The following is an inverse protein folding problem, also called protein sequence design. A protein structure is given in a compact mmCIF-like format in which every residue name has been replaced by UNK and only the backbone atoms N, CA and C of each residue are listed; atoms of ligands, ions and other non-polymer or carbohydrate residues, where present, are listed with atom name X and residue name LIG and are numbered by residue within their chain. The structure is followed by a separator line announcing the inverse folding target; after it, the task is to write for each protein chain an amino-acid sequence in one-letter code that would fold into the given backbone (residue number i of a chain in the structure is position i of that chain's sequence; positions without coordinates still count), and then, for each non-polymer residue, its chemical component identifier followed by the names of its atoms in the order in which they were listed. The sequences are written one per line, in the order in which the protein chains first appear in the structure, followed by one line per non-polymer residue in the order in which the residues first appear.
data_IF_735518121819
#
_entry.id   IF_735518121819
#
_cell.length_a   1.000
_cell.length_b   1.000
_cell.length_c   1.000
_cell.angle_alpha   90.00
_cell.angle_beta   90.00
_cell.angle_gamma   90.00
#
_symmetry.space_group_name_H-M   'P 1'
#
loop_
_entity.id
_entity.type
_entity.pdbx_description
1 polymer ?
#
# COMPACT_ATOMS: atom_id res chain seq x y z
N UNK A 1 -8.31 11.17 16.78
CA UNK A 1 -8.41 11.13 15.07
C UNK A 1 -9.84 10.95 15.31
N UNK A 2 -11.24 11.63 14.76
CA UNK A 2 -12.40 10.15 14.46
C UNK A 2 -12.28 10.39 12.82
N UNK A 3 -12.86 9.19 12.65
CA UNK A 3 -12.09 8.62 10.59
C UNK A 3 -13.80 8.26 10.45
N UNK A 4 -14.97 9.25 10.60
CA UNK A 4 -16.48 8.80 10.70
C UNK A 4 -16.65 8.43 9.23
N UNK A 5 -15.64 8.20 8.33
CA UNK A 5 -15.81 7.97 6.87
C UNK A 5 -15.64 5.96 6.58
N UNK A 6 -14.85 5.46 7.41
CA UNK A 6 -14.05 4.52 7.92
C UNK A 6 -15.15 3.08 7.72
N UNK A 7 -16.18 3.00 7.86
CA UNK A 7 -17.27 2.33 7.60
C UNK A 7 -17.96 2.29 5.83
N UNK A 8 -18.21 3.36 5.53
CA UNK A 8 -19.05 3.48 4.12
C UNK A 8 -17.76 3.60 3.01
N UNK A 9 -16.41 4.05 3.04
CA UNK A 9 -15.43 4.22 2.75
C UNK A 9 -14.85 3.26 1.63
N UNK A 10 -14.50 2.02 2.63
CA UNK A 10 -13.93 1.56 2.83
C UNK A 10 -14.00 -0.04 2.16
N UNK A 11 -15.47 0.07 2.15
CA UNK A 11 -15.88 -1.80 1.48
C UNK A 11 -15.53 -2.96 1.64
N UNK A 12 -15.45 -3.89 1.24
CA UNK A 12 -14.98 -5.34 1.34
C UNK A 12 -13.56 -5.01 1.90
N UNK A 13 -13.06 -3.81 0.88
CA UNK A 13 -11.33 -3.88 0.59
C UNK A 13 -10.52 -4.32 1.81
N UNK A 14 -10.96 -3.41 3.20
CA UNK A 14 -10.70 -3.48 4.50
C UNK A 14 -10.20 -4.83 4.90
N UNK A 15 -10.84 -6.21 4.67
CA UNK A 15 -10.52 -7.21 5.16
C UNK A 15 -8.75 -7.64 4.58
N UNK A 16 -8.69 -7.23 4.12
CA UNK A 16 -7.38 -7.69 3.25
C UNK A 16 -6.34 -6.90 4.04
N UNK A 17 -6.52 -5.86 4.87
CA UNK A 17 -4.74 -5.10 5.76
C UNK A 17 -5.36 -5.37 7.00
N UNK A 18 -3.99 -5.18 7.52
CA UNK A 18 -4.18 -5.66 9.11
C UNK A 18 -4.43 -4.65 10.08
N UNK A 19 -4.52 -4.72 11.17
CA UNK A 19 -5.13 -3.93 12.47
C UNK A 19 -3.77 -3.36 12.86
N UNK A 20 -3.05 -1.95 13.28
CA UNK A 20 -1.99 -1.65 14.17
C UNK A 20 -2.82 -1.42 15.63
N UNK A 21 -1.68 -1.30 16.63
CA UNK A 21 -1.48 -1.57 17.54
C UNK A 21 -3.05 -0.83 18.86
N UNK A 22 -3.17 0.23 17.80
CA UNK A 22 -4.28 1.26 18.20
C UNK A 22 -5.67 0.48 17.45
N UNK A 23 -5.80 -0.73 17.41
CA UNK A 23 -7.06 -1.62 16.31
C UNK A 23 -7.35 -0.36 15.34
N UNK A 24 -6.67 0.39 14.62
CA UNK A 24 -6.86 1.24 13.28
C UNK A 24 -6.09 0.10 12.17
N UNK A 25 -7.84 0.25 10.77
CA UNK A 25 -7.41 -0.67 9.83
C UNK A 25 -5.85 0.16 9.39
N UNK A 26 -5.00 -1.11 9.11
CA UNK A 26 -3.68 -0.05 7.99
C UNK A 26 -4.00 0.69 6.91
N UNK A 27 -4.77 -0.64 5.97
CA UNK A 27 -5.31 0.00 4.82
C UNK A 27 -5.50 1.61 4.79
N UNK A 28 -7.05 1.34 5.41
CA UNK A 28 -7.87 2.76 5.72
C UNK A 28 -6.42 3.81 6.37
N UNK A 29 -5.75 3.75 7.18
CA UNK A 29 -4.64 4.51 7.68
C UNK A 29 -3.69 5.24 6.63
N UNK A 30 -3.52 4.14 5.94
CA UNK A 30 -1.92 4.55 4.76
C UNK A 30 -2.99 5.41 3.85
N UNK A 31 -3.58 4.94 2.91
CA UNK A 31 -4.45 5.68 2.45
C UNK A 31 -5.09 6.72 2.79
N UNK A 32 -5.73 7.36 3.53
CA UNK A 32 -6.55 8.25 4.41
C UNK A 32 -5.01 9.23 4.81
N UNK A 33 -3.89 8.79 4.98
CA UNK A 33 -3.13 10.06 5.61
C UNK A 33 -2.53 10.25 4.44
N UNK A 34 -2.58 9.43 3.36
CA UNK A 34 -1.25 9.91 1.70
C UNK A 34 -2.22 10.73 1.19
N UNK A 35 -3.73 10.60 1.02
CA UNK A 35 -4.58 11.67 0.96
C UNK A 35 -4.78 12.98 1.29
N UNK A 36 -4.84 13.01 2.42
CA UNK A 36 -5.58 13.99 3.42
C UNK A 36 -4.67 15.04 4.44
N UNK A 37 -3.34 14.82 4.38
CA UNK A 37 -2.42 15.43 4.66
C UNK A 37 -2.52 15.67 6.53
N UNK A 38 -1.48 16.08 7.02
CA UNK A 38 -0.64 16.10 8.38
C UNK A 38 -0.13 18.03 8.13
N UNK A 39 0.79 18.31 7.19
CA UNK A 39 1.31 19.31 6.88
C UNK A 39 2.02 19.56 5.11
N UNK A 40 1.04 19.19 4.42
CA UNK A 40 1.09 19.65 3.08
C UNK A 40 2.19 19.07 2.10
N UNK A 41 2.46 17.45 2.63
CA UNK A 41 3.38 16.90 1.81
C UNK A 41 3.38 15.34 0.96
N UNK A 42 2.22 15.22 1.07
CA UNK A 42 1.75 13.02 1.53
C UNK A 42 1.26 12.51 0.08
N UNK A 43 0.34 13.45 -0.18
CA UNK A 43 -0.31 12.90 -1.27
C UNK A 43 0.37 12.69 -2.68
N UNK A 44 1.63 13.34 -2.62
CA UNK A 44 2.94 12.12 -3.41
C UNK A 44 2.72 11.02 -3.30
N UNK A 45 2.78 10.12 -2.01
CA UNK A 45 2.79 9.13 -1.79
C UNK A 45 1.77 8.17 -2.90
N UNK A 46 0.87 8.65 -2.67
CA UNK A 46 -0.47 7.97 -3.96
C UNK A 46 -0.16 8.10 -5.58
N UNK A 47 0.58 9.44 -5.65
CA UNK A 47 0.68 9.96 -6.78
C UNK A 47 1.77 9.16 -7.45
N UNK A 48 2.95 8.96 -6.49
CA UNK A 48 4.61 8.16 -6.39
C UNK A 48 4.13 6.62 -7.06
N UNK A 49 3.09 6.04 -6.10
CA UNK A 49 2.73 4.34 -6.06
C UNK A 49 2.07 4.23 -7.69
N UNK A 50 0.97 5.56 -8.12
CA UNK A 50 0.24 5.36 -9.49
C UNK A 50 1.68 5.66 -10.34
N UNK A 51 2.51 6.58 -10.53
CA UNK A 51 3.75 6.88 -11.07
C UNK A 51 4.67 5.46 -11.43
N UNK A 52 5.03 5.00 -10.48
CA UNK A 52 5.61 3.64 -10.28
C UNK A 52 5.32 2.80 -10.89
N UNK A 53 3.52 2.35 -10.98
CA UNK A 53 2.95 1.12 -12.09
C UNK A 53 2.57 1.51 -13.11
N UNK A 54 2.73 2.83 -13.45
CA UNK A 54 2.19 3.49 -14.86
C UNK A 54 0.26 3.34 -14.51
N UNK A 55 -0.26 3.98 -13.54
CA UNK A 55 -1.60 3.46 -13.23
C UNK A 55 -1.97 4.90 -13.35
N UNK A 56 -3.39 5.66 -13.56
CA UNK A 56 -3.98 6.44 -13.74
C UNK A 56 -4.13 7.01 -12.07
N UNK A 57 -3.69 8.16 -11.61
CA UNK A 57 -3.98 8.69 -10.47
C UNK A 57 -5.54 8.75 -10.04
N UNK A 58 -6.31 8.92 -10.80
CA UNK A 58 -8.06 8.65 -10.90
C UNK A 58 -8.45 7.30 -10.02
N UNK A 59 -7.75 6.36 -10.55
CA UNK A 59 -7.48 4.89 -10.09
C UNK A 59 -7.87 4.26 -8.81
N UNK A 60 -6.83 5.43 -8.11
CA UNK A 60 -6.39 5.71 -6.34
C UNK A 60 -7.21 7.22 -6.11
N UNK A 61 -8.63 7.61 -6.81
CA UNK A 61 -9.10 8.54 -6.35
C UNK A 61 -9.90 8.54 -5.00
N UNK A 62 -9.77 9.83 -4.00
CA UNK A 62 -9.97 9.49 -2.61
C UNK A 62 -11.34 9.23 -2.42
N UNK A 63 -11.52 7.76 -2.78
CA UNK A 63 -12.84 7.59 -2.83
C UNK A 63 -13.39 5.95 -2.70
N UNK A 64 -14.04 5.28 -2.16
CA UNK A 64 -14.67 3.63 -1.97
C UNK A 64 -13.60 2.94 -3.11
N UNK A 65 -13.82 3.35 -4.38
CA UNK A 65 -13.41 2.81 -5.47
C UNK A 65 -11.97 3.04 -5.62
N UNK A 66 -11.47 3.94 -5.32
CA UNK A 66 -10.10 4.14 -5.00
C UNK A 66 -9.35 3.56 -4.67
N UNK A 67 -9.52 3.44 -2.95
CA UNK A 67 -9.12 2.41 -1.73
C UNK A 67 -9.08 1.14 -2.37
N UNK A 68 -10.96 0.69 -2.72
CA UNK A 68 -10.80 -0.77 -3.82
C UNK A 68 -9.43 -0.85 -4.57
N UNK A 69 -8.89 -0.56 -5.49
CA UNK A 69 -8.28 -0.23 -6.86
C UNK A 69 -6.79 -0.68 -5.84
N UNK A 70 -6.94 0.92 -5.09
CA UNK A 70 -5.30 1.01 -3.98
C UNK A 70 -4.71 -0.68 -3.58
N UNK A 71 -5.82 -1.50 -3.03
CA UNK A 71 -6.13 -2.85 -2.03
C UNK A 71 -5.53 -3.91 -3.15
N UNK A 72 -6.29 -3.57 -4.20
CA UNK A 72 -6.57 -4.89 -4.98
C UNK A 72 -5.15 -4.95 -6.26
N UNK A 73 -4.17 -3.72 -5.89
CA UNK A 73 -2.96 -3.42 -6.58
C UNK A 73 -2.48 -4.46 -5.54
N UNK A 74 -2.70 -3.63 -4.10
CA UNK A 74 -1.18 -4.45 -3.95
C UNK A 74 -1.60 -6.20 -3.52
N UNK A 75 -2.73 -6.53 -3.38
CA UNK A 75 -2.93 -8.09 -3.73
C UNK A 75 -3.05 -8.50 -4.75
N UNK A 76 -2.82 -8.21 -5.40
CA UNK A 76 -2.57 -8.77 -7.29
C UNK A 76 -0.24 -8.29 -6.88
N UNK A 77 -0.02 -7.88 -6.35
CA UNK A 77 1.01 -7.63 -6.51
C UNK A 77 1.83 -8.71 -5.31
N UNK A 78 1.59 -8.92 -4.30
CA UNK A 78 1.54 -10.29 -3.51
C UNK A 78 1.62 -11.62 -4.33
N UNK A 79 0.20 -11.68 -5.15
CA UNK A 79 -0.28 -13.11 -6.02
C UNK A 79 0.43 -13.00 -6.99
N UNK A 80 1.60 -11.73 -6.99
CA UNK A 80 2.14 -12.07 -8.70
C UNK A 80 3.61 -12.91 -8.54
N UNK A 81 3.52 -13.83 -9.51
CA UNK A 81 5.00 -14.60 -9.41
C UNK A 81 5.90 -14.04 -9.83
N UNK A 82 6.33 -12.59 -10.73
CA UNK A 82 7.34 -12.04 -10.84
C UNK A 82 7.93 -11.23 -9.68
N UNK A 83 6.91 -10.87 -8.69
CA UNK A 83 7.48 -10.13 -7.78
C UNK A 83 8.32 -10.73 -6.90
N UNK A 84 9.06 -9.79 -6.16
CA UNK A 84 10.54 -10.53 -5.56
C UNK A 84 9.93 -10.58 -3.93
N UNK A 85 10.53 -11.21 -3.40
CA UNK A 85 9.54 -11.56 -1.66
C UNK A 85 10.80 -11.83 -0.70
N UNK A 86 11.07 -11.13 0.34
CA UNK A 86 12.14 -11.72 1.51
C UNK A 86 10.87 -11.66 2.89
N UNK A 87 11.22 -12.31 3.58
CA UNK A 87 11.21 -12.66 4.83
C UNK A 87 12.05 -11.48 5.85
N UNK A 88 11.53 -10.59 6.47
CA UNK A 88 11.73 -9.95 7.21
C UNK A 88 12.34 -10.66 8.73
N UNK A 89 12.80 -10.40 9.84
CA UNK A 89 12.58 -10.11 11.29
C UNK A 89 11.41 -10.01 11.98
N UNK A 90 10.56 -10.71 12.31
CA UNK A 90 9.51 -10.69 13.29
C UNK A 90 8.25 -11.43 12.20
N UNK A 91 8.41 -12.49 11.38
CA UNK A 91 7.74 -12.77 10.35
C UNK A 91 7.48 -12.00 9.64
N UNK A 92 7.44 -10.94 9.32
CA UNK A 92 6.88 -10.35 8.27
C UNK A 92 7.23 -10.59 6.87
N UNK A 93 6.67 -10.29 5.78
CA UNK A 93 6.97 -10.74 4.44
C UNK A 93 6.83 -9.26 3.61
N UNK A 94 8.49 -8.42 2.87
CA UNK A 94 8.24 -8.00 2.12
C UNK A 94 8.35 -7.89 0.82
N UNK A 95 7.67 -7.67 0.04
CA UNK A 95 7.03 -7.76 -1.77
C UNK A 95 8.37 -6.44 -2.18
N UNK A 96 8.36 -6.57 -3.35
CA UNK A 96 8.84 -5.40 -4.08
C UNK A 96 8.47 -6.00 -5.93
N UNK A 97 7.90 -5.15 -6.13
CA UNK A 97 7.63 -5.33 -7.84
C UNK A 97 7.62 -3.66 -8.76
N UNK A 98 8.00 -3.93 -9.59
CA UNK A 98 8.23 -2.80 -10.70
C UNK A 98 7.73 -3.16 -11.86
N UNK A 99 7.21 -1.97 -12.42
CA UNK A 99 7.15 -2.67 -13.99
C UNK A 99 8.05 -2.54 -15.20
N UNK A 100 8.20 -3.33 -15.59
CA UNK A 100 9.79 -3.03 -16.80
C UNK A 100 10.52 -3.83 -16.23
N UNK A 101 11.04 -4.19 -15.13
CA UNK A 101 12.28 -4.08 -14.38
C UNK A 101 13.45 -3.34 -13.84
N UNK A 102 12.46 -2.13 -13.69
CA UNK A 102 12.83 -1.07 -13.58
C UNK A 102 13.60 -0.63 -11.85
N UNK A 103 14.64 -0.23 -11.85
CA UNK A 103 14.95 0.07 -10.17
C UNK A 103 14.11 0.93 -9.17
N UNK A 104 13.04 0.89 -9.78
CA UNK A 104 12.12 1.85 -9.32
C UNK A 104 10.56 1.06 -8.95
N UNK A 105 9.87 0.64 -7.86
CA UNK A 105 8.79 0.57 -8.04
C UNK A 105 7.83 0.34 -6.59
N UNK A 106 7.43 -0.80 -6.19
CA UNK A 106 6.57 -0.66 -5.10
C UNK A 106 7.15 -1.63 -4.26
N UNK A 107 6.99 -0.90 -2.88
CA UNK A 107 7.02 -2.56 -1.60
C UNK A 107 5.87 -2.48 -0.75
N UNK A 108 5.17 -3.61 -0.61
CA UNK A 108 4.41 -4.28 0.38
C UNK A 108 4.74 -4.92 1.18
N UNK A 109 4.34 -4.43 2.88
CA UNK A 109 4.86 -5.32 3.77
C UNK A 109 3.75 -6.06 3.95
N UNK A 110 3.69 -7.24 4.30
CA UNK A 110 2.58 -8.21 4.45
C UNK A 110 2.64 -9.20 5.80
N UNK A 111 2.13 -9.43 6.96
CA UNK A 111 2.18 -9.85 8.07
C UNK A 111 0.43 -10.86 8.09
N UNK A 112 0.72 -11.92 9.26
CA UNK A 112 -0.43 -12.84 9.51
C UNK A 112 -1.42 -12.67 8.68
N UNK A 113 -1.31 -13.07 6.80
CA UNK A 113 -2.65 -12.99 5.87
C UNK A 113 -2.58 -11.46 5.43
N UNK A 114 -2.47 -10.67 5.94
CA UNK A 114 -3.25 -9.45 6.02
C UNK A 114 -1.82 -8.69 5.09
N UNK A 115 -2.15 -7.24 4.42
CA UNK A 115 -1.30 -6.39 3.79
C UNK A 115 -0.89 -5.29 5.11
N UNK A 116 0.42 -4.70 4.87
CA UNK A 116 0.48 -3.97 6.13
C UNK A 116 1.09 -2.37 5.56
N UNK A 117 1.26 -2.62 5.00
CA UNK A 117 1.61 -1.18 4.07
C UNK A 117 2.46 -1.21 2.71
N UNK A 118 1.40 -0.18 1.57
CA UNK A 118 2.21 0.07 0.30
C UNK A 118 2.52 1.27 -0.04
N UNK A 119 4.24 1.53 -0.67
CA UNK A 119 4.47 2.36 -0.63
C UNK A 119 5.79 2.42 -2.14
N UNK A 120 5.93 3.28 -2.70
CA UNK A 120 7.12 3.67 -3.70
C UNK A 120 8.13 3.63 -3.33
N UNK A 121 9.14 2.92 -3.74
CA UNK A 121 10.60 2.40 -3.36
C UNK A 121 11.04 1.85 -4.57
N UNK A 122 13.05 2.22 -4.19
CA UNK A 122 13.90 1.60 -4.94
C UNK A 122 13.63 -0.25 -4.42
N UNK A 123 14.54 -0.66 -5.96
CA UNK A 123 15.25 -2.34 -5.94
C UNK A 123 16.15 -1.57 -4.55
N UNK A 124 16.83 -1.02 -4.54
CA UNK A 124 18.05 -0.98 -3.48
C UNK A 124 17.74 -0.71 -2.04
N UNK A 125 16.59 -0.27 -1.66
CA UNK A 125 15.67 0.35 -0.41
C UNK A 125 15.51 -0.86 -0.13
N UNK A 126 14.62 -1.32 -1.05
CA UNK A 126 13.74 -3.48 -0.68
C UNK A 126 15.22 -3.98 -0.37
N UNK A 127 16.38 -3.97 -1.09
CA UNK A 127 17.30 -4.92 -1.04
C UNK A 127 18.28 -4.92 0.65
N UNK A 128 17.83 -3.18 1.16
CA UNK A 128 18.62 -2.95 2.13
C UNK A 128 17.75 -4.19 2.95
N UNK A 129 16.76 -4.18 3.23
CA UNK A 129 15.83 -4.53 4.67
C UNK A 129 16.00 -5.52 5.31
N UNK A 130 15.94 -5.54 6.58
CA UNK A 130 16.38 -6.49 7.29
C UNK A 130 15.11 -7.03 8.69
#
# INVERSE_FOLDING_TARGET
MNYGWQSAVAGPAVRFWGRGANGINQGIRHYYQYWHNLNGKRASHIVEVANRLKIPLSEFSNSATGFYNYTMTAVRTVLNPQTISRTLSGGRTAFFWARDGVDKGIVIFYQNGKLQSMFAASREYFMGLQ
#
